data_IF_787553020397
#
_entry.id   IF_787553020397
#
_cell.length_a   1.000
_cell.length_b   1.000
_cell.length_c   1.000
_cell.angle_alpha   90.00
_cell.angle_beta   90.00
_cell.angle_gamma   90.00
#
_symmetry.space_group_name_H-M   'P 1'
#
loop_
_entity.id
_entity.type
_entity.pdbx_description
1 polymer ?
#
# COMPACT_ATOMS: atom_id res chain seq x y z
N UNK A 1 -97.74 -20.13 40.52
CA UNK A 1 -97.02 -19.90 41.67
C UNK A 1 -95.61 -20.68 41.36
N UNK A 2 -94.34 -20.34 41.64
CA UNK A 2 -92.81 -20.36 41.37
C UNK A 2 -92.72 -21.21 39.92
N UNK A 3 -92.52 -20.42 39.24
CA UNK A 3 -90.56 -20.09 38.74
C UNK A 3 -89.85 -20.88 39.34
N UNK A 4 -88.95 -21.78 38.23
CA UNK A 4 -87.65 -22.23 38.14
C UNK A 4 -87.00 -21.90 37.07
N UNK A 5 -86.22 -20.59 37.37
CA UNK A 5 -85.45 -19.78 36.26
C UNK A 5 -84.16 -20.79 36.17
N UNK A 6 -83.91 -21.54 35.26
CA UNK A 6 -82.77 -22.32 34.44
C UNK A 6 -81.66 -21.06 34.35
N UNK A 7 -81.06 -20.79 35.34
CA UNK A 7 -79.70 -19.42 35.26
C UNK A 7 -78.72 -20.13 34.24
N UNK A 8 -78.63 -19.21 32.86
CA UNK A 8 -77.87 -19.55 32.11
C UNK A 8 -76.82 -19.02 32.46
N UNK A 9 -75.51 -19.72 32.92
CA UNK A 9 -74.20 -19.48 33.26
C UNK A 9 -73.58 -18.51 32.23
N UNK A 10 -73.63 -17.38 31.58
CA UNK A 10 -73.01 -16.62 30.86
C UNK A 10 -71.37 -16.65 31.33
N UNK A 11 -70.71 -17.32 30.37
CA UNK A 11 -69.06 -17.04 30.73
C UNK A 11 -68.58 -16.47 30.02
N UNK A 12 -68.87 -14.99 30.55
CA UNK A 12 -67.95 -13.55 30.13
C UNK A 12 -66.38 -13.60 29.58
N UNK A 13 -65.43 -14.17 29.17
CA UNK A 13 -64.67 -14.30 28.64
C UNK A 13 -63.58 -12.73 28.48
N UNK A 14 -63.70 -12.50 29.72
CA UNK A 14 -62.78 -11.34 29.46
C UNK A 14 -61.11 -11.64 29.47
N UNK A 15 -61.20 -11.15 27.61
CA UNK A 15 -60.37 -10.74 26.54
C UNK A 15 -59.23 -9.49 27.27
N UNK A 16 -58.68 -9.56 28.81
CA UNK A 16 -57.77 -8.86 28.70
C UNK A 16 -56.55 -8.67 27.72
N UNK A 17 -56.42 -7.55 27.22
CA UNK A 17 -55.35 -7.29 25.95
C UNK A 17 -53.73 -7.45 27.34
N UNK A 18 -53.14 -8.09 26.75
CA UNK A 18 -51.95 -8.67 27.46
C UNK A 18 -50.82 -7.39 27.09
N UNK A 19 -50.51 -6.31 27.77
CA UNK A 19 -49.98 -5.50 27.19
C UNK A 19 -48.29 -6.07 26.96
N UNK A 20 -48.56 -5.99 25.14
CA UNK A 20 -47.13 -6.65 24.58
C UNK A 20 -46.22 -5.24 25.12
N UNK A 21 -44.96 -5.59 26.10
CA UNK A 21 -44.08 -4.77 27.16
C UNK A 21 -42.93 -4.85 25.53
N UNK A 22 -43.20 -4.41 24.54
CA UNK A 22 -41.55 -4.46 23.99
C UNK A 22 -40.27 -3.45 24.63
N UNK A 23 -39.50 -4.32 24.99
CA UNK A 23 -38.30 -3.79 25.89
C UNK A 23 -37.14 -3.67 24.34
N UNK A 24 -37.09 -2.39 23.67
CA UNK A 24 -35.99 -2.23 22.73
C UNK A 24 -34.74 -1.36 23.49
N UNK A 25 -33.23 -2.24 23.74
CA UNK A 25 -32.19 -1.27 23.79
C UNK A 25 -31.47 -1.24 22.68
N UNK A 26 -31.18 0.28 22.63
CA UNK A 26 -30.49 0.73 21.54
C UNK A 26 -28.78 0.98 21.86
N UNK A 27 -28.05 0.68 21.58
CA UNK A 27 -26.42 0.59 21.43
C UNK A 27 -26.02 1.38 20.12
N UNK A 28 -25.60 2.64 21.00
CA UNK A 28 -25.02 3.25 19.79
C UNK A 28 -23.23 2.94 20.06
N UNK A 29 -22.32 2.87 18.93
CA UNK A 29 -21.19 2.34 18.36
C UNK A 29 -20.28 3.12 17.64
N UNK A 30 -19.50 4.01 17.93
CA UNK A 30 -18.72 5.33 17.81
C UNK A 30 -17.23 4.39 17.14
N UNK A 31 -16.86 4.85 16.09
CA UNK A 31 -15.84 3.84 16.24
C UNK A 31 -14.70 5.98 15.26
N UNK A 32 -13.83 5.94 15.53
CA UNK A 32 -12.63 6.63 14.86
C UNK A 32 -11.32 6.05 14.49
N UNK A 33 -11.33 6.04 13.22
CA UNK A 33 -9.93 5.90 12.66
C UNK A 33 -9.27 6.99 12.03
N UNK A 34 -7.68 6.73 12.89
CA UNK A 34 -6.83 7.78 12.90
C UNK A 34 -5.97 7.67 11.45
N UNK A 35 -6.07 8.88 10.82
CA UNK A 35 -4.58 8.97 9.57
C UNK A 35 -3.68 8.25 9.48
N UNK A 36 -3.29 7.45 8.94
CA UNK A 36 -2.07 6.49 9.11
C UNK A 36 -1.53 6.80 7.02
N UNK A 37 -0.29 6.54 7.49
CA UNK A 37 0.98 6.84 5.76
C UNK A 37 2.09 5.67 6.25
N UNK A 38 1.72 4.34 4.78
CA UNK A 38 2.75 3.59 5.18
C UNK A 38 2.73 3.02 3.67
N UNK A 39 4.08 2.19 3.25
CA UNK A 39 4.06 1.67 1.79
C UNK A 39 5.04 0.49 2.18
N UNK A 40 5.16 -0.17 1.02
CA UNK A 40 5.61 -1.84 1.54
C UNK A 40 6.47 -1.93 0.11
N UNK A 41 7.42 -2.74 -0.11
CA UNK A 41 8.29 -2.50 -1.09
C UNK A 41 7.80 -4.26 -1.30
N UNK A 42 7.73 -4.59 -2.77
CA UNK A 42 7.33 -5.95 -3.29
C UNK A 42 8.65 -6.43 -4.07
N UNK A 43 8.87 -7.55 -4.33
CA UNK A 43 10.31 -8.66 -5.45
C UNK A 43 9.02 -9.81 -5.57
N UNK A 44 9.16 -9.36 -7.52
CA UNK A 44 8.17 -10.03 -7.83
C UNK A 44 6.66 -11.30 -7.36
N UNK A 45 6.15 -9.88 -6.42
CA UNK A 45 4.86 -9.92 -6.35
C UNK A 45 5.10 -9.97 -4.94
N UNK A 46 5.84 -11.26 -4.16
CA UNK A 46 6.12 -11.09 -2.52
C UNK A 46 6.02 -9.79 -1.92
N UNK A 47 5.60 -9.85 -0.54
CA UNK A 47 5.92 -8.87 0.20
C UNK A 47 7.30 -9.40 1.01
N UNK A 48 8.56 -8.64 0.52
CA UNK A 48 9.69 -8.60 0.94
C UNK A 48 9.53 -7.94 2.34
N UNK A 49 8.88 -6.77 2.97
CA UNK A 49 8.96 -6.48 3.84
C UNK A 49 9.96 -4.63 3.69
N UNK A 50 10.69 -4.07 4.48
CA UNK A 50 11.38 -2.73 4.31
C UNK A 50 12.33 -3.01 3.95
N UNK A 51 13.36 -3.90 2.95
CA UNK A 51 14.36 -3.96 2.22
C UNK A 51 13.82 -5.61 1.51
N UNK A 52 14.92 -5.52 0.46
CA UNK A 52 15.39 -6.58 -0.69
C UNK A 52 16.64 -5.93 -1.34
N UNK A 53 17.38 -7.17 -1.36
CA UNK A 53 18.38 -7.32 -2.52
C UNK A 53 18.63 -7.76 -3.87
N UNK A 54 18.51 -6.36 -4.80
CA UNK A 54 18.70 -7.26 -6.30
C UNK A 54 19.88 -7.80 -6.40
N UNK A 55 20.50 -8.65 -6.81
CA UNK A 55 21.88 -9.43 -7.41
C UNK A 55 21.50 -9.47 -8.63
N UNK A 56 22.74 -9.07 -9.33
CA UNK A 56 22.71 -9.03 -10.99
C UNK A 56 24.16 -9.69 -11.40
N UNK A 57 24.41 -10.43 -12.40
CA UNK A 57 25.90 -10.32 -12.96
C UNK A 57 25.65 -9.29 -14.20
N UNK A 58 26.73 -8.69 -14.20
CA UNK A 58 26.74 -7.70 -15.55
C UNK A 58 28.36 -7.79 -15.83
N UNK A 59 28.10 -6.98 -17.03
CA UNK A 59 29.22 -6.62 -17.87
C UNK A 59 29.71 -5.36 -18.07
N UNK A 60 30.84 -4.42 -18.11
CA UNK A 60 31.22 -3.37 -18.48
C UNK A 60 30.81 -3.23 -19.85
N UNK A 61 30.52 -1.64 -20.02
CA UNK A 61 30.00 -0.84 -21.28
C UNK A 61 28.42 -0.97 -21.75
N UNK A 62 27.56 -1.62 -20.86
CA UNK A 62 26.30 -1.72 -21.25
C UNK A 62 25.37 -1.05 -20.14
N UNK A 63 23.75 -1.37 -20.46
CA UNK A 63 22.76 -0.83 -19.53
C UNK A 63 22.02 -1.92 -19.12
N UNK A 64 21.46 -2.13 -18.22
CA UNK A 64 20.75 -3.26 -17.92
C UNK A 64 19.20 -2.54 -17.39
N UNK A 65 18.50 -3.34 -17.09
CA UNK A 65 17.08 -2.64 -17.05
C UNK A 65 16.38 -4.39 -15.99
N UNK A 66 15.78 -3.77 -14.82
CA UNK A 66 15.13 -4.31 -14.18
C UNK A 66 13.75 -3.71 -14.34
N UNK A 67 12.94 -4.11 -15.28
CA UNK A 67 11.76 -3.95 -15.43
C UNK A 67 10.69 -3.82 -13.61
N UNK A 68 9.94 -3.41 -13.58
CA UNK A 68 9.27 -3.74 -12.56
C UNK A 68 7.77 -4.48 -12.59
N UNK A 69 6.85 -4.05 -11.56
CA UNK A 69 5.66 -5.39 -12.26
C UNK A 69 5.67 -6.78 -11.21
N UNK A 70 4.65 -7.75 -11.78
CA UNK A 70 4.29 -8.79 -10.55
C UNK A 70 5.75 -9.70 -10.72
N UNK A 71 7.00 -9.66 -11.44
CA UNK A 71 8.08 -10.25 -12.23
C UNK A 71 9.28 -9.78 -11.55
N UNK A 72 9.20 -8.38 -11.04
CA UNK A 72 10.04 -7.77 -10.13
C UNK A 72 9.64 -6.64 -8.89
N UNK A 73 10.41 -5.61 -9.17
CA UNK A 73 9.56 -4.62 -8.17
C UNK A 73 8.21 -3.83 -8.33
N UNK A 74 8.18 -4.15 -6.72
CA UNK A 74 6.85 -3.03 -7.01
C UNK A 74 6.71 -2.20 -5.80
N UNK A 75 5.82 -1.38 -5.56
CA UNK A 75 5.59 -0.20 -4.26
C UNK A 75 4.26 -0.39 -4.04
N UNK A 76 3.56 -1.16 -2.54
CA UNK A 76 2.78 -1.43 -2.46
C UNK A 76 2.14 0.04 -1.34
N UNK A 77 1.13 1.15 -1.63
CA UNK A 77 0.35 1.87 -0.41
C UNK A 77 -0.70 0.87 0.25
N UNK A 78 -0.39 1.23 1.51
CA UNK A 78 -0.95 0.74 2.66
C UNK A 78 -1.63 1.91 3.50
N UNK A 79 -1.63 3.72 3.12
CA UNK A 79 -2.09 4.37 3.45
C UNK A 79 -3.47 4.45 3.25
N UNK A 80 -4.28 4.95 4.70
CA UNK A 80 -5.24 5.55 4.39
C UNK A 80 -6.10 6.97 3.95
N UNK A 81 -4.71 7.81 3.65
CA UNK A 81 -4.54 9.53 3.08
C UNK A 81 -3.84 9.21 1.70
N UNK A 82 -4.02 9.93 0.98
CA UNK A 82 -3.54 10.18 -0.47
C UNK A 82 -1.97 10.29 0.33
N UNK A 83 -1.09 10.15 -0.48
CA UNK A 83 0.46 9.83 -0.76
C UNK A 83 0.95 10.51 -1.74
N UNK A 84 2.60 11.43 -1.29
CA UNK A 84 3.53 11.85 -2.20
C UNK A 84 4.60 10.62 -1.76
N UNK A 85 4.87 10.16 -3.05
CA UNK A 85 5.79 8.67 -3.33
C UNK A 85 7.26 10.02 -3.34
N UNK A 86 8.68 9.37 -2.84
CA UNK A 86 10.06 9.52 -3.19
C UNK A 86 10.73 8.73 -3.20
N UNK A 87 11.82 8.92 -3.70
CA UNK A 87 12.87 8.23 -3.71
C UNK A 87 14.31 9.06 -3.77
N UNK A 88 15.29 8.26 -3.37
CA UNK A 88 16.35 8.48 -3.11
C UNK A 88 17.53 7.52 -3.41
N UNK A 89 18.67 7.47 -3.85
CA UNK A 89 19.95 6.68 -3.03
C UNK A 89 20.80 7.30 -1.80
N UNK A 90 21.98 6.50 -1.33
CA UNK A 90 22.71 6.83 -0.72
C UNK A 90 24.00 7.34 -1.23
N UNK A 91 23.76 6.61 -2.49
CA UNK A 91 24.96 7.84 -3.37
C UNK A 91 25.65 6.74 -4.16
N UNK A 92 27.24 7.08 -4.82
CA UNK A 92 27.39 6.22 -5.76
C UNK A 92 27.43 4.87 -5.34
N UNK A 93 27.63 3.42 -6.20
CA UNK A 93 27.65 2.63 -6.00
C UNK A 93 29.20 2.47 -5.54
N UNK A 94 29.02 1.39 -4.59
CA UNK A 94 31.01 1.07 -3.90
C UNK A 94 31.11 -0.41 -4.04
N UNK A 95 32.40 -0.42 -4.32
CA UNK A 95 33.06 -1.87 -4.60
C UNK A 95 34.36 -1.61 -4.85
N UNK A 96 35.23 -2.60 -5.38
CA UNK A 96 36.74 -2.42 -5.97
C UNK A 96 37.01 -0.90 -6.79
N UNK A 97 36.16 0.06 -7.12
CA UNK A 97 35.64 1.59 -7.31
C UNK A 97 34.79 1.53 -7.63
N UNK A 98 34.55 2.93 -7.61
CA UNK A 98 33.20 4.00 -8.10
C UNK A 98 32.39 3.84 -8.55
N UNK A 99 31.42 3.20 -9.03
CA UNK A 99 30.34 3.50 -9.90
C UNK A 99 29.43 4.65 -9.94
N UNK A 100 29.41 5.87 -10.57
CA UNK A 100 28.69 7.28 -10.12
C UNK A 100 27.05 6.81 -10.22
N UNK A 101 26.34 7.04 -9.14
CA UNK A 101 25.07 7.42 -8.95
C UNK A 101 24.26 7.74 -10.28
N UNK A 102 24.77 8.51 -11.04
CA UNK A 102 24.26 8.70 -12.09
C UNK A 102 23.90 7.92 -13.28
N UNK A 103 24.72 6.98 -12.91
CA UNK A 103 24.33 5.48 -14.15
C UNK A 103 23.11 4.75 -13.39
N UNK A 104 23.08 4.98 -12.22
CA UNK A 104 22.32 4.69 -11.44
C UNK A 104 20.44 5.35 -11.65
N UNK A 105 19.44 4.61 -12.69
CA UNK A 105 17.91 5.26 -13.03
C UNK A 105 17.02 4.78 -12.48
N UNK A 106 16.01 5.31 -12.67
CA UNK A 106 14.85 4.77 -12.37
C UNK A 106 13.49 5.43 -12.92
N UNK A 107 12.24 4.53 -13.46
CA UNK A 107 11.27 4.80 -14.11
C UNK A 107 9.99 4.59 -13.56
N UNK A 108 8.93 4.50 -14.65
CA UNK A 108 7.59 4.07 -14.02
C UNK A 108 6.83 4.73 -13.02
N UNK A 109 6.62 4.37 -12.10
CA UNK A 109 6.23 4.59 -10.80
C UNK A 109 4.51 4.18 -11.05
N UNK A 110 4.07 3.53 -11.90
CA UNK A 110 2.46 3.75 -12.08
C UNK A 110 2.35 4.61 -12.91
N UNK A 111 3.23 5.76 -13.85
CA UNK A 111 3.16 6.70 -13.83
C UNK A 111 3.66 6.87 -15.64
N UNK A 112 3.83 7.64 -16.25
CA UNK A 112 4.78 7.85 -17.52
C UNK A 112 6.32 8.63 -17.32
N UNK A 113 6.60 8.26 -15.87
CA UNK A 113 7.75 9.03 -15.27
C UNK A 113 9.09 8.45 -16.46
N UNK A 114 10.02 9.20 -17.05
CA UNK A 114 10.77 8.90 -17.85
C UNK A 114 11.80 8.75 -17.08
N UNK A 115 13.26 7.62 -17.83
CA UNK A 115 13.92 7.29 -17.22
C UNK A 115 14.80 8.17 -16.99
N UNK A 116 15.12 8.59 -15.34
CA UNK A 116 15.57 9.72 -14.73
C UNK A 116 16.78 9.02 -13.12
N UNK A 117 18.07 9.54 -13.60
CA UNK A 117 19.32 9.48 -12.73
C UNK A 117 18.64 9.64 -11.18
N UNK A 118 19.04 8.93 -10.41
CA UNK A 118 18.94 9.01 -8.86
C UNK A 118 19.87 9.76 -8.40
N UNK A 119 19.70 10.51 -7.44
CA UNK A 119 19.97 11.55 -6.71
C UNK A 119 20.33 10.78 -4.87
N UNK A 120 20.97 11.70 -4.13
CA UNK A 120 21.05 11.53 -2.63
C UNK A 120 20.25 12.38 -2.05
N UNK A 121 19.50 13.21 -2.83
CA UNK A 121 18.08 13.82 -2.37
C UNK A 121 16.80 13.24 -2.48
N UNK A 122 15.85 13.20 -1.29
CA UNK A 122 14.34 12.63 -1.98
C UNK A 122 14.01 13.61 -3.13
N UNK A 123 13.43 13.08 -4.73
CA UNK A 123 13.23 13.30 -5.77
C UNK A 123 11.82 12.83 -5.62
N UNK A 124 10.52 13.24 -6.18
CA UNK A 124 8.95 12.96 -5.94
C UNK A 124 9.10 11.93 -7.13
N UNK A 125 8.27 10.93 -7.13
CA UNK A 125 8.41 10.13 -8.25
C UNK A 125 6.83 9.84 -8.66
N UNK A 126 5.79 9.98 -7.40
CA UNK A 126 4.49 10.14 -7.73
C UNK A 126 3.29 11.14 -6.39
N UNK A 127 2.35 11.68 -7.22
CA UNK A 127 1.79 12.64 -6.02
C UNK A 127 0.80 12.61 -6.19
N UNK A 128 -0.16 12.85 -5.07
CA UNK A 128 -1.65 12.75 -4.36
C UNK A 128 -2.11 10.90 -4.93
N UNK A 129 -1.38 10.19 -4.59
CA UNK A 129 -1.88 9.01 -4.83
C UNK A 129 -2.42 7.93 -3.42
N UNK A 130 -3.80 7.79 -4.36
CA UNK A 130 -4.84 7.35 -3.50
C UNK A 130 -5.18 5.77 -4.00
N UNK A 131 -4.73 5.37 -3.37
CA UNK A 131 -5.02 3.35 -3.09
C UNK A 131 -6.41 3.69 -2.98
N UNK A 132 -7.44 3.11 -3.79
CA UNK A 132 -8.94 2.62 -3.64
C UNK A 132 -9.18 1.33 -3.16
N UNK A 133 -8.09 0.76 -3.95
CA UNK A 133 -8.50 -1.05 -3.61
C UNK A 133 -7.21 -1.24 -4.11
N UNK A 134 -7.03 -2.54 -3.33
CA UNK A 134 -5.63 -3.59 -3.49
C UNK A 134 -4.88 -3.88 -5.24
N UNK A 135 -5.72 -3.66 -6.60
CA UNK A 135 -4.87 -3.38 -7.34
C UNK A 135 -4.47 -2.13 -7.79
N UNK A 136 -5.25 -0.60 -7.07
CA UNK A 136 -4.27 0.51 -7.44
C UNK A 136 -3.65 0.42 -6.09
N UNK A 137 -2.94 -0.22 -5.46
CA UNK A 137 -2.36 0.06 -4.26
C UNK A 137 -0.95 -0.06 -4.81
N UNK A 138 -1.00 -1.27 -5.80
CA UNK A 138 0.55 -1.80 -6.58
C UNK A 138 0.41 -0.97 -7.41
N UNK A 139 1.75 -0.58 -7.50
CA UNK A 139 2.80 -0.23 -8.88
C UNK A 139 4.08 -0.64 -9.30
N UNK A 140 4.43 -0.44 -10.28
CA UNK A 140 5.45 -1.25 -10.71
C UNK A 140 6.88 -0.33 -11.03
N UNK A 141 7.98 -0.20 -9.93
CA UNK A 141 8.91 0.46 -10.21
C UNK A 141 10.30 -0.01 -11.07
N UNK A 142 10.78 0.69 -11.75
CA UNK A 142 11.98 -0.26 -12.94
C UNK A 142 13.54 0.81 -12.48
N UNK A 143 14.00 -0.02 -12.14
CA UNK A 143 15.56 0.32 -12.42
C UNK A 143 16.55 0.09 -13.63
N UNK A 144 17.37 0.86 -13.51
CA UNK A 144 18.65 1.07 -14.67
C UNK A 144 19.55 1.36 -14.19
N UNK A 145 20.97 0.70 -14.60
CA UNK A 145 22.07 0.69 -14.04
C UNK A 145 23.08 0.30 -15.24
N UNK A 146 23.33 1.98 -15.57
CA UNK A 146 24.96 1.44 -16.82
C UNK A 146 26.14 1.11 -15.78
N UNK A 147 26.92 0.28 -16.60
CA UNK A 147 27.97 -0.42 -16.71
C UNK A 147 29.29 0.44 -16.98
N UNK A 148 30.30 1.44 -16.81
CA UNK A 148 30.92 2.02 -17.12
C UNK A 148 32.08 1.07 -18.20
N UNK A 149 32.43 1.54 -19.30
CA UNK A 149 33.39 0.34 -19.80
C UNK A 149 34.59 0.30 -18.45
N UNK A 150 35.18 -0.93 -18.88
CA UNK A 150 36.39 -0.76 -18.19
C UNK A 150 36.50 -1.27 -16.68
N UNK A 151 35.17 -1.15 -16.12
CA UNK A 151 34.72 -1.70 -14.57
C UNK A 151 35.33 -2.26 -13.79
N UNK A 152 36.03 -2.48 -12.86
CA UNK A 152 36.79 -3.45 -12.50
C UNK A 152 35.98 -4.72 -11.67
N UNK A 153 36.56 -5.95 -11.59
CA UNK A 153 35.41 -7.29 -11.42
C UNK A 153 35.51 -7.14 -10.08
N UNK A 154 34.33 -7.16 -9.59
CA UNK A 154 34.09 -6.76 -7.92
C UNK A 154 32.30 -6.73 -7.86
N UNK A 155 32.03 -6.96 -6.15
CA UNK A 155 30.56 -6.20 -6.12
C UNK A 155 30.72 -5.31 -5.87
N UNK A 156 29.52 -4.29 -6.46
CA UNK A 156 28.86 -2.97 -6.29
C UNK A 156 27.70 -3.03 -5.18
N UNK A 157 27.42 -1.80 -4.49
CA UNK A 157 26.38 -1.94 -3.48
C UNK A 157 26.10 -0.29 -3.45
N UNK A 158 24.51 -0.38 -3.03
CA UNK A 158 23.74 0.98 -2.92
C UNK A 158 22.84 0.59 -2.72
N UNK A 159 22.60 1.39 -1.39
CA UNK A 159 20.81 1.72 -1.06
C UNK A 159 20.02 2.55 -1.84
N UNK A 160 18.73 1.99 -2.22
CA UNK A 160 17.85 3.26 -2.48
C UNK A 160 16.81 2.97 -1.62
N UNK A 161 16.03 4.25 -0.79
CA UNK A 161 15.14 4.46 -0.10
C UNK A 161 13.83 4.84 -0.58
N UNK A 162 12.90 4.82 -0.47
CA UNK A 162 11.36 5.23 -0.98
C UNK A 162 11.16 5.65 0.68
N UNK A 163 10.51 6.86 0.44
CA UNK A 163 9.85 7.63 1.54
C UNK A 163 8.49 8.00 1.19
N UNK A 164 7.39 7.51 1.89
CA UNK A 164 5.95 7.81 1.15
C UNK A 164 5.60 9.08 2.82
N UNK A 165 5.06 10.45 2.62
CA UNK A 165 4.21 11.12 3.27
C UNK A 165 3.13 11.28 2.90
N UNK A 166 2.04 12.10 3.77
CA UNK A 166 0.87 12.92 3.69
C UNK A 166 0.99 13.76 2.42
N UNK A 167 0.35 13.76 1.19
CA UNK A 167 -0.04 14.65 0.37
C UNK A 167 -0.71 15.93 1.37
N UNK A 168 -0.12 17.27 0.66
CA UNK A 168 -0.84 17.97 1.02
C UNK A 168 -1.91 18.40 0.18
N UNK A 169 -3.00 18.77 0.90
CA UNK A 169 -4.45 19.23 0.47
C UNK A 169 -4.24 20.59 -0.08
#
# INVERSE_FOLDING_TARGET
MSDYSWMGVLFILLLLPIPFSTMGAVQEVRVTVPESVEIMVLWKGEEVGNSFTLTATVEPGKEYTWPGGPQGLQIKDLSNVPIDLYIKAEGDLQGPETIPIQNLKYANYGTNLPKTPLTTTYTPVRKNWTARDERNAVVPADIYLTIPPFTAPGEYRVRIYHLAIKSAT
#
